data_IF_444604720329
#
_entry.id   IF_444604720329
#
_cell.length_a   1.000
_cell.length_b   1.000
_cell.length_c   1.000
_cell.angle_alpha   90.00
_cell.angle_beta   90.00
_cell.angle_gamma   90.00
#
_symmetry.space_group_name_H-M   'P 1'
#
loop_
_entity.id
_entity.type
_entity.pdbx_description
1 polymer ?
#
# COMPACT_ATOMS: atom_id res chain seq x y z
N UNK A 1 2.92 -1.89 -5.53
CA UNK A 1 2.08 -2.88 -7.17
C UNK A 1 2.35 -4.02 -6.64
N UNK A 2 3.29 -4.76 -7.26
CA UNK A 2 2.70 -6.37 -7.02
C UNK A 2 2.34 -6.86 -6.52
N UNK A 3 1.91 -6.92 -5.26
CA UNK A 3 1.18 -7.42 -4.46
C UNK A 3 -0.21 -7.24 -4.88
N UNK A 4 -0.64 -5.54 -5.13
CA UNK A 4 -2.03 -5.25 -5.96
C UNK A 4 -2.16 -5.88 -7.66
N UNK A 5 -1.17 -5.93 -7.90
CA UNK A 5 -1.32 -6.76 -9.40
C UNK A 5 -1.62 -8.16 -9.33
N UNK A 6 -0.93 -8.80 -8.31
CA UNK A 6 -1.43 -10.32 -7.95
C UNK A 6 -2.65 -10.28 -7.09
N UNK A 7 -3.27 -9.63 -6.36
CA UNK A 7 -4.81 -9.01 -6.30
C UNK A 7 -5.57 -9.42 -7.82
N UNK A 8 -5.38 -8.25 -8.20
CA UNK A 8 -5.99 -7.91 -9.11
C UNK A 8 -6.22 -9.33 -10.52
N UNK A 9 -4.85 -10.04 -10.64
CA UNK A 9 -4.46 -11.47 -11.27
C UNK A 9 -5.46 -12.28 -10.42
N UNK A 10 -5.73 -12.91 -9.72
CA UNK A 10 -5.84 -13.23 -9.00
C UNK A 10 -7.95 -13.22 -8.93
N UNK A 11 -8.76 -12.07 -9.04
CA UNK A 11 -9.48 -11.74 -9.25
C UNK A 11 -9.91 -12.30 -10.21
N UNK A 12 -9.65 -11.78 -11.52
CA UNK A 12 -9.57 -11.76 -13.05
C UNK A 12 -9.48 -13.19 -13.21
N UNK A 13 -8.94 -13.93 -12.90
CA UNK A 13 -8.94 -15.93 -12.79
C UNK A 13 -10.19 -15.86 -12.26
N UNK A 14 -10.34 -15.63 -11.13
CA UNK A 14 -11.70 -16.10 -10.60
C UNK A 14 -13.18 -15.63 -11.96
N UNK A 15 -12.80 -14.25 -12.55
CA UNK A 15 -13.56 -13.86 -13.72
C UNK A 15 -13.74 -15.19 -15.03
N UNK A 16 -12.63 -15.72 -15.17
CA UNK A 16 -12.61 -16.72 -15.66
C UNK A 16 -11.27 -16.13 -16.90
N UNK A 17 -10.77 -15.31 -16.68
CA UNK A 17 -9.17 -14.97 -17.40
C UNK A 17 -8.20 -15.77 -17.42
N UNK A 18 -7.71 -15.79 -18.30
CA UNK A 18 -6.00 -16.25 -18.22
C UNK A 18 -4.97 -15.29 -18.38
N UNK A 19 -4.32 -15.25 -17.34
CA UNK A 19 -3.74 -14.11 -17.00
C UNK A 19 -1.94 -14.15 -17.73
N UNK A 20 -1.83 -13.24 -18.04
CA UNK A 20 -0.43 -12.98 -18.90
C UNK A 20 0.66 -12.03 -18.11
N UNK A 21 1.68 -12.25 -17.58
CA UNK A 21 1.87 -10.89 -16.73
C UNK A 21 3.65 -10.43 -17.95
N UNK A 22 3.56 -8.94 -17.52
CA UNK A 22 4.76 -8.27 -18.54
C UNK A 22 5.20 -7.54 -17.60
N UNK A 23 6.21 -7.12 -17.42
CA UNK A 23 7.05 -6.51 -16.29
C UNK A 23 8.43 -6.02 -16.85
N UNK A 24 9.18 -5.01 -16.71
CA UNK A 24 10.77 -5.00 -16.36
C UNK A 24 11.63 -5.74 -15.63
N UNK A 25 11.10 -6.11 -14.90
CA UNK A 25 12.04 -7.56 -13.78
C UNK A 25 10.86 -8.27 -13.25
N UNK A 26 11.85 -8.98 -12.27
CA UNK A 26 10.66 -10.37 -11.52
C UNK A 26 10.64 -11.27 -12.51
N UNK A 27 9.66 -12.24 -11.48
CA UNK A 27 8.66 -13.47 -12.15
C UNK A 27 7.55 -13.95 -13.22
N UNK A 28 8.13 -13.43 -13.99
CA UNK A 28 6.80 -12.47 -15.12
C UNK A 28 6.95 -13.27 -16.10
N UNK A 29 5.64 -13.74 -17.00
CA UNK A 29 5.32 -14.45 -18.36
C UNK A 29 6.65 -13.96 -19.45
N UNK A 30 6.35 -12.46 -18.96
CA UNK A 30 7.19 -11.61 -20.47
C UNK A 30 7.97 -10.25 -19.78
N UNK A 31 9.09 -10.65 -19.47
CA UNK A 31 10.48 -9.30 -18.84
C UNK A 31 11.02 -8.76 -20.11
N UNK A 32 10.36 -7.70 -20.05
CA UNK A 32 10.39 -6.46 -20.86
C UNK A 32 11.97 -5.32 -20.25
N UNK A 33 13.02 -5.48 -19.89
CA UNK A 33 13.45 -4.53 -19.35
C UNK A 33 13.39 -3.38 -19.92
N UNK A 34 12.81 -2.95 -20.58
CA UNK A 34 12.70 -1.73 -20.82
C UNK A 34 11.30 -0.62 -20.17
N UNK A 35 11.19 -1.64 -19.48
CA UNK A 35 9.86 -0.86 -18.68
C UNK A 35 10.21 -0.95 -17.12
N UNK A 36 11.22 -1.40 -16.98
CA UNK A 36 11.75 -1.23 -15.47
C UNK A 36 11.88 0.58 -15.33
N UNK A 37 11.92 1.00 -13.95
CA UNK A 37 12.45 2.55 -13.60
C UNK A 37 13.61 2.15 -13.76
N UNK A 38 14.29 3.45 -14.30
CA UNK A 38 15.84 4.06 -14.47
C UNK A 38 16.16 3.01 -15.99
N UNK A 39 15.52 2.12 -16.55
CA UNK A 39 15.91 1.44 -17.62
C UNK A 39 16.46 2.60 -18.53
N UNK A 40 17.43 2.05 -19.49
CA UNK A 40 18.42 3.28 -20.31
C UNK A 40 17.76 3.62 -21.38
N UNK A 41 17.06 2.52 -21.70
CA UNK A 41 15.96 2.74 -23.15
C UNK A 41 14.91 1.84 -22.58
N UNK A 42 13.70 2.83 -23.43
CA UNK A 42 12.62 2.18 -23.25
C UNK A 42 12.23 1.23 -24.26
N UNK A 43 11.51 0.30 -23.86
CA UNK A 43 11.21 -1.13 -24.64
C UNK A 43 10.66 -0.62 -26.28
N UNK A 44 10.87 -1.07 -27.34
CA UNK A 44 10.19 -0.58 -28.45
C UNK A 44 8.76 -0.83 -28.83
N UNK A 45 8.09 -0.72 -29.61
CA UNK A 45 6.72 -0.96 -29.92
C UNK A 45 6.82 -2.43 -30.18
N UNK A 46 7.33 -2.94 -31.25
CA UNK A 46 7.04 -4.22 -31.81
C UNK A 46 7.02 -5.39 -30.34
N UNK A 47 8.30 -4.83 -29.39
CA UNK A 47 8.40 -5.71 -28.06
C UNK A 47 7.16 -5.72 -27.02
N UNK A 48 6.46 -4.49 -26.95
CA UNK A 48 5.28 -4.36 -25.85
C UNK A 48 4.22 -5.20 -27.21
N UNK A 49 3.88 -4.57 -28.48
CA UNK A 49 3.07 -5.29 -29.33
C UNK A 49 2.89 -6.92 -28.92
N UNK A 50 4.22 -7.58 -29.49
CA UNK A 50 4.88 -8.84 -29.42
C UNK A 50 4.07 -9.71 -28.11
N UNK A 51 4.76 -8.77 -26.56
CA UNK A 51 4.26 -9.42 -25.52
C UNK A 51 2.89 -8.95 -25.06
N UNK A 52 1.92 -8.71 -25.39
CA UNK A 52 0.40 -8.54 -25.44
C UNK A 52 -0.23 -8.90 -26.71
N UNK A 53 -0.01 -9.68 -27.61
CA UNK A 53 -0.55 -10.32 -28.51
C UNK A 53 -1.23 -11.38 -28.09
N UNK A 54 -2.90 -10.98 -28.65
CA UNK A 54 -3.94 -11.80 -28.70
C UNK A 54 -4.80 -11.33 -26.74
N UNK A 55 -3.82 -10.45 -26.15
CA UNK A 55 -4.77 -10.04 -24.76
C UNK A 55 -6.20 -9.46 -25.18
N UNK A 56 -7.35 -10.05 -24.70
CA UNK A 56 -8.49 -9.13 -24.89
C UNK A 56 -8.69 -8.09 -24.18
N UNK A 57 -7.75 -7.92 -22.71
CA UNK A 57 -7.85 -6.41 -22.02
C UNK A 57 -6.73 -6.42 -21.57
N UNK A 58 -6.01 -5.37 -21.22
CA UNK A 58 -4.39 -4.98 -20.83
C UNK A 58 -5.18 -4.27 -19.61
N UNK A 59 -4.91 -4.89 -18.32
CA UNK A 59 -4.43 -4.00 -16.95
C UNK A 59 -3.30 -3.19 -16.84
N UNK A 60 -2.94 -2.09 -16.91
CA UNK A 60 -1.51 -1.33 -16.93
C UNK A 60 -1.45 -0.59 -15.37
N UNK A 61 -0.53 -1.45 -14.38
CA UNK A 61 -0.20 -1.53 -13.22
C UNK A 61 0.30 0.13 -12.58
N UNK A 62 -0.08 1.30 -12.88
CA UNK A 62 0.78 2.44 -12.40
C UNK A 62 1.56 3.23 -13.58
N UNK A 63 2.11 2.01 -14.81
CA UNK A 63 2.87 2.41 -15.30
C UNK A 63 2.55 4.03 -16.16
N UNK A 64 1.44 4.09 -16.85
CA UNK A 64 0.99 5.66 -17.32
C UNK A 64 0.77 6.60 -16.03
N UNK A 65 0.85 6.35 -15.15
CA UNK A 65 0.40 7.05 -14.05
C UNK A 65 1.52 8.44 -13.68
N UNK A 66 2.50 7.91 -12.81
CA UNK A 66 3.53 8.58 -12.73
C UNK A 66 4.83 8.52 -13.55
N UNK A 67 5.39 9.82 -13.72
CA UNK A 67 6.27 9.70 -14.94
C UNK A 67 7.99 9.08 -14.24
N UNK A 68 7.68 7.48 -13.88
CA UNK A 68 8.70 6.94 -13.52
C UNK A 68 10.00 6.80 -14.84
N UNK A 69 9.37 5.96 -16.01
CA UNK A 69 9.74 5.77 -16.93
C UNK A 69 8.75 6.01 -18.25
N UNK A 70 9.20 7.40 -18.20
CA UNK A 70 8.26 8.42 -19.27
C UNK A 70 7.91 7.46 -20.77
N UNK A 71 9.10 7.26 -21.26
CA UNK A 71 9.86 6.52 -22.60
C UNK A 71 8.49 4.93 -22.76
N UNK A 72 8.74 4.76 -21.53
CA UNK A 72 7.78 3.18 -21.47
C UNK A 72 6.55 3.39 -21.26
N UNK A 73 5.92 4.38 -20.55
CA UNK A 73 4.58 4.85 -21.09
C UNK A 73 4.24 5.23 -22.07
N UNK A 74 4.80 5.74 -22.82
CA UNK A 74 4.23 6.39 -24.17
C UNK A 74 4.16 5.06 -25.20
N UNK A 75 5.12 4.51 -25.18
CA UNK A 75 5.57 3.23 -26.03
C UNK A 75 4.00 2.28 -25.62
N UNK A 76 3.59 1.93 -24.53
CA UNK A 76 2.64 1.37 -24.02
C UNK A 76 1.59 1.83 -24.23
N UNK A 77 1.32 3.21 -24.63
CA UNK A 77 0.00 4.00 -24.83
C UNK A 77 0.08 4.12 -26.60
N UNK A 78 0.82 4.48 -26.91
CA UNK A 78 0.36 3.89 -28.36
C UNK A 78 0.60 2.32 -28.59
N UNK A 79 1.11 1.55 -27.77
CA UNK A 79 0.45 -0.03 -28.57
C UNK A 79 -1.08 0.20 -27.86
N UNK A 80 -1.58 0.71 -27.30
CA UNK A 80 -2.81 0.84 -26.26
C UNK A 80 -3.87 0.99 -27.15
N UNK A 81 -3.08 2.13 -28.24
CA UNK A 81 -4.55 2.67 -28.67
C UNK A 81 -5.54 2.56 -29.74
N UNK A 82 -6.91 2.86 -29.24
CA UNK A 82 -7.89 1.66 -29.79
C UNK A 82 -8.03 0.54 -29.29
N UNK A 83 -7.44 -0.05 -28.11
CA UNK A 83 -7.38 -1.73 -27.59
C UNK A 83 -8.11 -1.40 -26.26
N UNK A 84 -8.99 -2.16 -25.29
CA UNK A 84 -9.84 -2.22 -24.72
C UNK A 84 -8.35 -2.71 -23.66
N UNK A 85 -8.24 -1.59 -22.77
CA UNK A 85 -7.54 -1.43 -21.35
C UNK A 85 -7.78 -0.94 -20.36
N UNK A 86 -7.14 -1.27 -19.40
CA UNK A 86 -7.80 -0.37 -17.56
C UNK A 86 -6.30 0.22 -17.17
N UNK A 87 -6.42 1.45 -16.94
CA UNK A 87 -5.49 2.02 -16.30
C UNK A 87 -5.46 2.25 -15.02
N UNK A 88 -4.56 1.10 -14.33
CA UNK A 88 -4.95 1.43 -12.64
C UNK A 88 -3.97 2.28 -12.21
N UNK A 89 -4.39 3.32 -11.27
CA UNK A 89 -3.40 4.45 -10.97
C UNK A 89 -3.72 4.49 -9.08
N UNK A 90 -2.14 4.24 -8.80
CA UNK A 90 -2.12 4.25 -7.44
C UNK A 90 -1.89 5.80 -6.88
N UNK A 91 -1.07 6.38 -7.93
CA UNK A 91 -0.45 7.60 -7.71
C UNK A 91 -0.77 8.77 -8.69
N UNK A 92 -0.88 9.61 -8.76
CA UNK A 92 -1.10 10.86 -9.99
C UNK A 92 0.08 11.70 -9.73
N UNK A 93 0.62 12.39 -10.92
CA UNK A 93 1.90 12.70 -11.01
C UNK A 93 1.67 14.68 -10.17
N UNK A 94 0.75 15.04 -10.33
CA UNK A 94 0.51 16.38 -9.29
C UNK A 94 0.55 16.17 -7.70
N UNK A 95 0.06 14.44 -7.30
CA UNK A 95 0.21 14.48 -5.95
C UNK A 95 2.00 14.00 -5.24
N UNK A 96 2.75 14.46 -6.35
CA UNK A 96 4.49 14.08 -6.06
C UNK A 96 4.79 15.40 -6.14
N UNK A 97 5.57 16.37 -5.30
CA UNK A 97 6.38 17.28 -5.45
C UNK A 97 6.94 17.81 -6.93
N UNK A 98 7.96 16.39 -6.84
CA UNK A 98 8.80 16.35 -7.98
C UNK A 98 8.05 16.25 -9.39
N UNK A 99 6.71 15.57 -9.38
CA UNK A 99 5.94 15.17 -10.65
C UNK A 99 5.27 16.34 -10.98
N UNK A 100 5.12 17.08 -10.16
CA UNK A 100 4.02 18.19 -9.78
C UNK A 100 3.74 18.88 -11.59
N UNK A 101 4.83 19.16 -12.20
CA UNK A 101 4.39 20.30 -13.33
C UNK A 101 4.11 19.18 -14.48
N UNK A 102 3.90 18.09 -14.25
CA UNK A 102 3.47 16.84 -15.59
C UNK A 102 2.02 16.54 -15.85
N UNK A 103 1.75 16.92 -17.13
CA UNK A 103 0.32 16.76 -17.33
C UNK A 103 -0.46 15.15 -16.77
N UNK A 104 -1.58 15.56 -17.14
CA UNK A 104 -2.58 14.35 -17.24
C UNK A 104 -1.98 12.48 -18.19
N UNK A 105 -2.39 11.89 -16.58
CA UNK A 105 -2.08 10.47 -17.75
C UNK A 105 -2.42 10.16 -18.98
N UNK A 106 -1.99 9.50 -19.95
CA UNK A 106 -2.67 9.79 -21.55
C UNK A 106 -3.95 8.79 -21.76
N UNK A 107 -4.60 9.16 -22.04
CA UNK A 107 -6.37 8.87 -22.11
C UNK A 107 -7.10 8.46 -23.49
N UNK A 108 -7.59 7.14 -23.56
CA UNK A 108 -8.33 6.81 -24.70
C UNK A 108 -9.45 6.22 -24.71
N UNK A 109 -10.70 6.77 -25.66
CA UNK A 109 -12.28 6.39 -25.51
C UNK A 109 -12.42 4.88 -25.24
N UNK A 110 -11.21 4.00 -25.17
CA UNK A 110 -11.32 2.47 -25.26
C UNK A 110 -11.19 2.28 -23.94
N UNK A 111 -10.15 3.23 -22.86
CA UNK A 111 -9.58 2.81 -21.74
C UNK A 111 -10.86 3.23 -20.38
N UNK A 112 -10.80 2.54 -19.50
CA UNK A 112 -11.15 2.69 -18.33
C UNK A 112 -10.28 2.94 -17.41
N UNK A 113 -9.97 4.15 -16.50
CA UNK A 113 -9.61 4.60 -15.89
C UNK A 113 -9.90 4.37 -14.54
N UNK A 114 -9.07 3.94 -13.47
CA UNK A 114 -9.26 3.25 -12.24
C UNK A 114 -8.27 3.85 -11.34
N UNK A 115 -8.96 4.00 -10.07
CA UNK A 115 -8.12 5.03 -8.83
C UNK A 115 -8.45 4.12 -7.53
N UNK A 116 -7.74 4.14 -6.73
CA UNK A 116 -7.61 3.74 -5.66
C UNK A 116 -8.12 4.74 -4.62
N UNK A 117 -8.47 5.76 -4.70
CA UNK A 117 -9.03 6.32 -3.63
C UNK A 117 -9.83 7.40 -4.45
N UNK A 118 -11.01 7.60 -3.60
CA UNK A 118 -11.97 9.31 -4.28
C UNK A 118 -11.18 9.79 -4.47
N UNK A 119 -10.26 11.04 -3.98
CA UNK A 119 -9.51 11.90 -4.44
C UNK A 119 -9.04 11.95 -5.73
N UNK A 120 -8.37 10.30 -6.09
CA UNK A 120 -7.41 10.84 -6.70
C UNK A 120 -8.66 10.65 -8.33
N UNK A 121 -9.30 10.16 -8.21
CA UNK A 121 -10.44 10.04 -8.84
C UNK A 121 -11.31 11.60 -9.58
N UNK A 122 -11.35 12.72 -8.29
CA UNK A 122 -11.79 13.87 -8.46
C UNK A 122 -10.81 14.48 -9.04
N UNK A 123 -9.54 14.19 -8.61
CA UNK A 123 -8.96 15.09 -9.59
C UNK A 123 -8.22 14.88 -11.35
N UNK A 124 -8.80 13.44 -11.12
CA UNK A 124 -8.81 13.21 -12.79
C UNK A 124 -9.86 13.73 -13.68
N UNK A 125 -10.72 13.95 -12.80
CA UNK A 125 -12.26 14.17 -13.32
C UNK A 125 -12.14 15.88 -13.93
N UNK A 126 -11.83 16.60 -12.77
CA UNK A 126 -10.91 18.21 -12.55
C UNK A 126 -10.54 17.92 -13.90
N UNK A 127 -9.72 17.49 -14.43
CA UNK A 127 -8.73 17.09 -15.66
C UNK A 127 -9.03 16.86 -16.74
N UNK A 128 -10.47 16.07 -17.25
CA UNK A 128 -11.42 15.71 -17.91
C UNK A 128 -11.41 14.17 -18.44
N UNK A 129 -10.76 13.15 -17.14
CA UNK A 129 -10.55 12.23 -16.92
C UNK A 129 -11.69 11.55 -16.36
N UNK A 130 -12.32 10.77 -17.01
CA UNK A 130 -13.57 10.14 -16.05
C UNK A 130 -12.83 8.61 -15.62
N UNK A 131 -13.31 8.41 -14.49
CA UNK A 131 -12.24 7.31 -13.69
C UNK A 131 -13.68 6.88 -12.38
N UNK A 132 -13.01 5.57 -12.57
CA UNK A 132 -13.85 4.43 -10.92
C UNK A 132 -12.86 4.34 -10.19
N UNK A 133 -13.18 4.87 -8.80
CA UNK A 133 -12.90 3.92 -7.47
C UNK A 133 -12.84 2.60 -7.56
N UNK A 134 -11.78 2.30 -7.37
CA UNK A 134 -12.03 0.35 -6.99
C UNK A 134 -11.10 0.68 -5.50
N UNK A 135 -10.92 0.76 -4.49
CA UNK A 135 -10.17 0.97 -2.99
C UNK A 135 -9.55 -0.37 -3.07
N UNK A 136 -8.06 -0.59 -2.73
CA UNK A 136 -7.41 -1.57 -2.29
C UNK A 136 -8.08 -3.11 -1.61
N UNK A 137 -7.97 -3.80 -1.78
CA UNK A 137 -8.98 -4.71 -1.17
C UNK A 137 -7.72 -5.78 -0.34
N UNK A 138 -8.44 -5.93 0.84
CA UNK A 138 -7.64 -6.90 1.71
C UNK A 138 -8.16 -8.43 1.96
N UNK A 139 -7.34 -9.38 2.14
CA UNK A 139 -8.14 -10.72 2.40
C UNK A 139 -8.30 -11.22 3.89
N UNK A 140 -9.47 -12.04 4.49
CA UNK A 140 -9.57 -11.82 5.85
C UNK A 140 -7.58 -12.57 6.51
N UNK A 141 -7.90 -12.26 7.85
CA UNK A 141 -6.71 -12.43 8.83
C UNK A 141 -7.44 -14.33 8.72
N UNK A 142 -6.76 -15.22 8.19
CA UNK A 142 -7.21 -16.74 8.80
C UNK A 142 -6.57 -16.53 9.97
N UNK A 143 -7.37 -16.96 10.83
CA UNK A 143 -6.91 -17.11 12.72
C UNK A 143 -6.23 -18.69 12.70
N UNK A 144 -6.19 -19.49 12.01
CA UNK A 144 -5.53 -20.69 11.58
C UNK A 144 -3.73 -20.12 11.33
N UNK A 145 -3.73 -18.90 10.51
CA UNK A 145 -2.05 -19.00 10.17
C UNK A 145 -1.20 -17.90 11.08
N UNK A 146 -1.61 -17.08 11.94
CA UNK A 146 -0.51 -16.15 12.27
C UNK A 146 -1.12 -15.66 13.50
N UNK A 147 -2.00 -15.50 14.47
CA UNK A 147 -2.06 -14.53 15.47
C UNK A 147 -2.43 -15.34 16.46
N UNK A 148 -1.99 -16.50 16.87
CA UNK A 148 -1.82 -17.43 18.07
C UNK A 148 -1.38 -16.99 18.88
N UNK A 149 -1.25 -16.38 20.34
CA UNK A 149 -0.47 -15.94 21.07
C UNK A 149 0.96 -16.44 21.20
N UNK A 150 0.67 -18.14 20.85
CA UNK A 150 2.36 -18.61 20.51
C UNK A 150 3.54 -17.74 19.04
N UNK A 151 2.61 -17.56 18.61
CA UNK A 151 2.98 -16.67 17.35
C UNK A 151 3.50 -15.70 17.90
N UNK A 152 2.62 -14.34 18.22
CA UNK A 152 3.15 -13.57 19.45
C UNK A 152 4.73 -13.36 20.01
N UNK A 153 4.35 -14.39 20.88
CA UNK A 153 5.18 -14.73 21.94
C UNK A 153 7.01 -14.80 20.87
N UNK A 154 6.63 -15.84 20.09
CA UNK A 154 8.01 -16.58 19.27
C UNK A 154 8.43 -14.96 18.79
N UNK A 155 8.05 -13.99 18.09
CA UNK A 155 8.11 -12.82 17.09
C UNK A 155 9.05 -12.22 18.05
N UNK A 156 8.36 -11.72 19.19
CA UNK A 156 8.47 -10.63 20.33
C UNK A 156 9.71 -11.20 21.07
N UNK A 157 10.11 -12.66 21.39
CA UNK A 157 11.38 -13.20 21.99
C UNK A 157 12.79 -13.06 21.01
N UNK A 158 12.08 -13.21 19.65
CA UNK A 158 13.49 -12.80 18.76
C UNK A 158 13.87 -11.74 18.48
N UNK A 159 12.70 -10.54 18.71
CA UNK A 159 12.96 -9.18 18.95
C UNK A 159 13.75 -8.52 20.05
N UNK A 160 13.80 -9.73 20.84
CA UNK A 160 14.41 -8.80 22.72
C UNK A 160 12.86 -8.24 23.24
N UNK A 161 11.57 -8.12 22.98
CA UNK A 161 10.47 -7.38 23.65
C UNK A 161 10.40 -8.64 24.40
N UNK A 162 9.90 -8.16 25.94
CA UNK A 162 9.31 -8.90 26.97
C UNK A 162 7.72 -8.53 26.64
N UNK A 163 6.89 -9.68 27.42
CA UNK A 163 5.58 -10.01 27.38
C UNK A 163 4.84 -8.68 27.61
N UNK A 164 5.58 -7.36 28.80
CA UNK A 164 5.16 -6.78 28.94
C UNK A 164 5.30 -5.61 28.59
N UNK A 165 6.47 -5.57 27.87
CA UNK A 165 7.11 -4.08 27.40
C UNK A 165 6.12 -4.08 25.77
N UNK A 166 6.18 -2.41 25.46
CA UNK A 166 5.26 -1.77 24.38
C UNK A 166 5.80 -1.85 22.90
N UNK A 167 5.34 -2.99 21.99
CA UNK A 167 5.95 -2.60 20.68
C UNK A 167 5.26 -1.55 19.98
N UNK A 168 5.45 -0.31 19.32
CA UNK A 168 5.31 -0.06 17.91
C UNK A 168 5.87 -0.07 17.36
N UNK A 169 4.49 -0.30 15.68
CA UNK A 169 4.91 -1.02 14.41
C UNK A 169 4.85 0.24 13.72
N UNK A 170 6.00 0.30 12.79
CA UNK A 170 5.48 1.10 11.81
C UNK A 170 5.64 0.24 10.32
N UNK A 171 4.82 -0.08 9.33
CA UNK A 171 5.14 -1.43 9.18
C UNK A 171 5.43 -0.46 7.44
N UNK A 172 6.16 0.58 7.46
CA UNK A 172 6.42 1.28 6.03
C UNK A 172 8.09 1.44 5.95
N UNK A 173 8.59 1.46 4.59
CA UNK A 173 9.82 2.04 4.32
C UNK A 173 9.73 3.76 4.82
N UNK A 174 11.68 4.08 4.90
CA UNK A 174 12.27 5.14 5.74
C UNK A 174 11.73 5.84 4.94
N UNK A 175 11.09 6.95 4.28
CA UNK A 175 10.66 7.97 3.54
C UNK A 175 10.39 9.54 4.23
N UNK A 176 10.56 10.71 3.36
CA UNK A 176 10.56 11.67 4.03
C UNK A 176 8.83 11.98 4.72
N UNK A 177 8.00 11.54 3.68
CA UNK A 177 6.67 11.43 3.82
C UNK A 177 5.94 10.22 4.76
N UNK A 178 6.59 9.56 4.92
CA UNK A 178 6.39 8.45 6.06
C UNK A 178 6.75 9.47 7.21
N UNK A 179 7.15 10.06 7.76
CA UNK A 179 7.44 10.87 9.08
C UNK A 179 7.63 10.11 9.77
N UNK A 180 8.96 9.39 9.42
CA UNK A 180 9.21 8.29 10.53
C UNK A 180 9.72 9.27 12.51
N UNK A 181 9.88 10.67 12.50
CA UNK A 181 9.94 11.03 13.78
C UNK A 181 8.70 11.15 14.22
N UNK A 182 7.81 11.42 13.62
CA UNK A 182 6.35 10.98 13.98
C UNK A 182 6.06 9.79 14.67
N UNK A 183 6.79 8.42 14.62
CA UNK A 183 6.53 7.20 14.76
C UNK A 183 7.13 7.35 15.81
N UNK A 184 8.23 7.50 15.98
CA UNK A 184 9.68 7.91 17.31
C UNK A 184 9.00 8.03 18.26
N UNK A 185 8.00 9.65 18.14
CA UNK A 185 7.29 10.53 18.64
C UNK A 185 5.98 9.74 19.38
N UNK A 186 5.58 8.90 18.61
CA UNK A 186 4.70 7.89 19.24
C UNK A 186 4.92 6.71 19.95
N UNK A 187 6.08 6.22 19.98
CA UNK A 187 6.70 5.45 20.80
C UNK A 187 7.25 5.99 22.32
N UNK A 188 7.83 7.03 22.01
CA UNK A 188 8.87 7.74 23.18
C UNK A 188 7.50 8.19 23.69
N UNK A 189 6.51 9.01 23.56
CA UNK A 189 4.97 8.75 24.40
C UNK A 189 4.84 8.20 24.77
N UNK A 190 4.50 6.51 24.47
CA UNK A 190 4.14 5.36 24.91
C UNK A 190 4.60 4.21 25.73
N UNK A 191 6.24 5.09 25.85
CA UNK A 191 7.10 4.44 26.66
C UNK A 191 7.45 2.79 26.02
N UNK A 192 7.06 2.94 24.81
CA UNK A 192 7.48 1.60 23.92
C UNK A 192 8.64 1.37 23.18
N UNK A 193 8.70 0.15 22.70
CA UNK A 193 10.30 0.24 21.55
C UNK A 193 9.44 0.21 20.07
N UNK A 194 10.55 0.84 19.17
CA UNK A 194 9.56 1.13 18.12
C UNK A 194 10.65 0.30 17.31
N UNK A 195 9.39 0.30 16.07
CA UNK A 195 9.82 -1.10 15.20
C UNK A 195 9.52 -0.65 13.58
N UNK A 196 10.23 -0.31 12.94
CA UNK A 196 10.36 0.23 11.79
C UNK A 196 10.74 -1.01 10.45
N UNK A 197 9.89 -1.53 9.85
CA UNK A 197 9.81 -3.04 8.97
C UNK A 197 10.86 -2.52 7.54
N UNK A 198 10.65 -1.48 7.11
CA UNK A 198 11.32 -0.74 5.46
C UNK A 198 12.56 -0.27 5.59
N UNK A 199 13.32 -0.42 4.40
CA UNK A 199 14.49 0.46 4.70
C UNK A 199 14.22 2.01 4.29
N UNK A 200 15.61 2.73 4.27
CA UNK A 200 15.58 3.84 3.97
C UNK A 200 15.38 3.73 2.31
N UNK A 201 15.11 4.38 1.77
CA UNK A 201 14.93 4.42 -0.34
C UNK A 201 14.99 5.96 -0.18
N UNK A 202 15.13 6.69 -1.51
CA UNK A 202 15.25 8.27 -1.91
C UNK A 202 16.22 8.87 -1.22
N UNK A 203 17.60 8.14 -0.59
CA UNK A 203 18.49 8.80 -0.05
C UNK A 203 18.04 9.12 1.63
N UNK A 204 17.10 8.77 1.99
CA UNK A 204 16.59 9.22 3.15
C UNK A 204 17.43 8.46 4.51
N UNK A 205 18.58 7.63 3.96
CA UNK A 205 19.26 7.24 5.33
C UNK A 205 20.11 8.11 6.13
N UNK A 206 20.81 9.23 5.74
CA UNK A 206 21.53 9.99 6.89
C UNK A 206 20.51 10.75 7.56
N UNK A 207 19.19 11.12 7.30
CA UNK A 207 18.10 11.35 8.34
C UNK A 207 17.63 10.76 8.81
N UNK A 208 17.86 8.89 8.16
CA UNK A 208 16.98 8.13 9.55
C UNK A 208 17.99 8.07 10.59
N UNK A 209 19.01 7.85 10.26
CA UNK A 209 19.83 7.87 11.08
C UNK A 209 20.59 8.73 12.40
N UNK A 210 20.21 9.90 11.98
CA UNK A 210 20.45 11.26 12.72
C UNK A 210 18.78 11.34 13.75
N UNK A 211 17.64 10.91 13.31
CA UNK A 211 16.69 10.59 13.99
C UNK A 211 17.06 9.56 14.90
N UNK A 212 17.11 8.39 14.31
CA UNK A 212 17.28 7.14 15.36
C UNK A 212 18.47 7.75 16.96
N UNK A 213 19.10 8.10 16.03
CA UNK A 213 20.32 8.85 17.34
C UNK A 213 20.04 9.70 18.43
N UNK A 214 18.68 10.34 17.72
CA UNK A 214 18.40 11.61 18.65
C UNK A 214 17.26 10.76 19.68
N UNK A 215 17.06 10.21 19.00
CA UNK A 215 15.33 8.84 19.98
C UNK A 215 15.37 8.84 21.66
N UNK A 216 14.67 8.77 21.89
CA UNK A 216 15.03 8.41 23.46
C UNK A 216 14.29 6.49 23.92
N UNK A 217 13.97 6.11 22.75
CA UNK A 217 12.99 4.57 23.00
C UNK A 217 13.75 3.91 22.22
N UNK A 218 13.96 2.43 22.65
CA UNK A 218 14.72 1.66 21.46
C UNK A 218 14.20 2.00 20.20
N UNK A 219 15.15 1.18 19.71
CA UNK A 219 14.52 0.86 18.22
C UNK A 219 15.21 -0.29 17.29
N UNK A 220 14.29 -0.63 16.53
CA UNK A 220 14.20 -1.70 15.82
C UNK A 220 14.07 -1.75 14.50
N UNK A 221 15.47 -1.99 13.49
CA UNK A 221 15.24 -1.97 12.17
C UNK A 221 15.05 -3.41 11.46
N UNK A 222 13.61 -3.52 10.38
CA UNK A 222 13.46 -4.31 9.53
C UNK A 222 13.23 -5.87 10.27
N UNK A 223 13.44 -7.05 9.56
CA UNK A 223 13.71 -8.29 10.51
C UNK A 223 15.18 -8.54 10.67
N UNK A 224 15.06 -9.12 12.44
CA UNK A 224 16.57 -8.74 12.97
C UNK A 224 16.63 -10.33 12.21
N UNK A 225 17.99 -10.69 11.43
CA UNK A 225 18.39 -12.13 11.10
C UNK A 225 17.97 -13.54 11.80
N UNK A 226 17.52 -13.17 12.98
CA UNK A 226 17.00 -14.78 13.46
C UNK A 226 15.46 -15.03 13.86
N UNK A 227 14.81 -13.59 13.04
CA UNK A 227 13.11 -14.13 13.35
C UNK A 227 12.67 -14.77 12.29
N UNK A 228 12.04 -15.82 12.54
CA UNK A 228 11.10 -16.40 11.81
C UNK A 228 10.14 -15.60 10.82
N UNK A 229 10.53 -15.58 9.77
CA UNK A 229 9.84 -14.92 8.18
C UNK A 229 8.64 -15.00 8.70
N UNK A 230 7.36 -14.55 8.89
CA UNK A 230 6.20 -14.98 8.49
C UNK A 230 5.21 -13.93 7.99
N UNK A 231 6.12 -13.34 7.40
CA UNK A 231 5.81 -11.90 6.50
C UNK A 231 5.17 -10.73 7.79
N UNK A 232 4.78 -9.62 7.10
CA UNK A 232 4.12 -8.69 7.43
C UNK A 232 3.03 -9.19 8.75
N UNK A 233 2.12 -9.47 8.29
CA UNK A 233 0.91 -10.41 9.82
C UNK A 233 1.71 -10.85 10.67
N UNK A 234 3.20 -11.30 10.87
CA UNK A 234 3.80 -11.91 11.93
C UNK A 234 4.41 -10.55 12.53
N UNK A 235 4.74 -9.25 11.96
CA UNK A 235 4.93 -8.02 12.21
C UNK A 235 3.48 -7.31 13.28
N UNK A 236 1.97 -7.52 12.69
CA UNK A 236 1.28 -7.10 12.93
C UNK A 236 0.88 -7.66 14.53
N UNK A 237 1.01 -9.16 14.33
CA UNK A 237 1.17 -9.97 15.62
C UNK A 237 1.82 -10.01 17.06
N UNK A 238 2.92 -9.10 16.55
CA UNK A 238 3.96 -8.81 17.73
C UNK A 238 3.60 -7.78 18.48
N UNK A 239 3.25 -6.74 17.71
CA UNK A 239 3.00 -5.25 18.18
C UNK A 239 1.36 -5.26 19.12
N UNK A 240 1.70 -4.07 19.38
CA UNK A 240 0.16 -3.62 20.37
C UNK A 240 -0.08 -2.03 19.87
N UNK A 241 1.01 -1.50 18.91
CA UNK A 241 -0.25 -0.50 18.05
C UNK A 241 0.59 -0.28 16.70
N UNK A 242 -0.06 0.09 15.73
CA UNK A 242 0.88 0.28 14.30
C UNK A 242 0.66 1.98 14.62
N UNK A 243 1.93 2.29 14.26
CA UNK A 243 2.24 4.20 13.94
C UNK A 243 1.74 3.68 12.00
N UNK A 244 1.19 4.83 11.78
CA UNK A 244 0.79 5.21 10.21
C UNK A 244 0.92 6.71 10.47
N UNK A 245 2.45 7.51 10.46
CA UNK A 245 2.44 9.04 10.80
C UNK A 245 2.42 9.51 9.66
N UNK A 246 2.45 9.35 8.27
CA UNK A 246 2.92 9.23 6.74
C UNK A 246 2.03 10.99 7.04
N UNK A 247 2.77 11.76 6.64
CA UNK A 247 1.98 13.36 5.88
C UNK A 247 1.33 12.87 4.23
N UNK A 248 1.50 11.68 3.29
CA UNK A 248 0.65 11.52 2.23
C UNK A 248 1.02 10.19 2.36
N UNK A 249 -0.62 9.60 1.66
CA UNK A 249 -0.38 8.28 1.14
C UNK A 249 -1.40 8.18 0.26
N UNK A 250 -1.07 6.81 -0.83
CA UNK A 250 -2.05 6.64 -2.27
C UNK A 250 -3.35 6.20 -1.90
N UNK A 251 -3.01 5.37 -0.63
CA UNK A 251 -3.99 4.85 -0.19
C UNK A 251 -3.53 4.55 1.80
N UNK A 252 -2.61 4.00 1.96
CA UNK A 252 -2.47 3.70 3.26
C UNK A 252 -2.80 2.82 3.72
N UNK A 253 -2.32 1.70 3.24
CA UNK A 253 -2.39 0.05 3.40
C UNK A 253 -2.57 -0.33 5.40
N UNK A 254 -1.62 0.25 5.75
CA UNK A 254 -1.42 0.08 7.07
C UNK A 254 -2.78 0.34 8.03
N UNK A 255 -3.50 1.35 7.23
CA UNK A 255 -4.81 1.70 7.94
C UNK A 255 -5.90 0.85 8.02
N UNK A 256 -5.96 0.12 7.08
CA UNK A 256 -6.58 -1.25 6.90
C UNK A 256 -6.67 -2.56 7.26
N UNK A 257 -4.79 -2.36 7.12
CA UNK A 257 -4.29 -4.17 7.85
C UNK A 257 -4.31 -4.06 9.71
N UNK A 258 -4.12 -2.81 9.86
CA UNK A 258 -4.45 -2.66 11.46
C UNK A 258 -5.68 -3.17 12.13
N UNK A 259 -7.17 -2.75 11.27
CA UNK A 259 -7.94 -3.10 11.83
C UNK A 259 -7.92 -4.26 11.10
N UNK A 260 -7.85 -5.22 10.56
CA UNK A 260 -7.88 -6.53 10.07
C UNK A 260 -7.21 -7.17 11.22
N UNK A 261 -5.75 -7.10 11.32
CA UNK A 261 -4.97 -7.77 11.97
C UNK A 261 -5.32 -7.42 13.94
N UNK A 262 -6.49 -6.42 14.13
CA UNK A 262 -7.11 -5.96 15.33
C UNK A 262 -5.73 -5.10 16.04
N UNK A 263 -5.09 -4.08 15.75
CA UNK A 263 -4.46 -3.86 16.51
C UNK A 263 -4.51 -1.89 16.07
N UNK A 264 -4.89 -1.21 16.97
CA UNK A 264 -4.81 0.23 17.31
C UNK A 264 -3.96 0.82 16.49
N UNK A 265 -4.60 1.98 15.76
CA UNK A 265 -3.71 3.07 14.97
C UNK A 265 -3.33 4.10 15.26
N UNK A 266 -2.33 4.78 15.38
CA UNK A 266 -1.59 5.88 15.48
C UNK A 266 -1.71 6.50 14.01
N UNK A 267 -2.73 7.23 13.60
CA UNK A 267 -2.30 8.18 12.18
C UNK A 267 -2.37 9.49 11.98
N UNK A 268 -1.37 9.69 11.00
CA UNK A 268 -0.74 11.35 10.57
C UNK A 268 -2.09 11.55 9.82
N UNK A 269 -2.53 13.06 9.85
CA UNK A 269 -3.50 13.53 8.89
C UNK A 269 -3.20 13.87 7.09
N UNK A 270 -3.17 12.44 6.29
CA UNK A 270 -3.47 12.86 5.33
C UNK A 270 -4.65 12.71 4.52
N UNK A 271 -4.51 13.30 3.22
CA UNK A 271 -6.27 13.53 2.58
C UNK A 271 -6.92 12.17 2.43
N UNK A 272 -6.47 11.12 1.66
CA UNK A 272 -6.57 10.17 2.00
C UNK A 272 -7.58 9.37 3.17
N UNK A 273 -6.61 9.68 4.79
CA UNK A 273 -6.95 9.30 5.75
C UNK A 273 -8.38 9.40 6.00
N UNK A 274 -8.75 10.74 6.09
CA UNK A 274 -10.18 11.58 6.22
C UNK A 274 -11.15 10.86 5.40
N UNK A 275 -11.04 10.46 4.31
CA UNK A 275 -11.88 9.46 2.86
C UNK A 275 -12.24 8.32 3.61
N UNK A 276 -10.79 7.42 4.22
CA UNK A 276 -11.31 6.15 4.68
C UNK A 276 -11.90 6.49 5.87
N UNK A 277 -11.42 7.09 6.81
CA UNK A 277 -12.05 7.21 8.06
C UNK A 277 -13.92 7.91 8.05
N UNK A 278 -14.13 8.42 7.28
CA UNK A 278 -15.86 8.43 6.78
C UNK A 278 -16.59 6.42 6.42
N UNK A 279 -15.39 5.74 6.45
CA UNK A 279 -15.95 4.43 5.88
C UNK A 279 -16.23 4.16 7.70
N UNK A 280 -15.82 4.89 8.65
CA UNK A 280 -16.51 4.45 10.30
C UNK A 280 -15.55 4.21 10.98
N UNK A 281 -13.79 3.97 10.89
CA UNK A 281 -12.93 3.68 11.30
C UNK A 281 -12.41 4.80 12.70
N UNK A 282 -12.46 4.08 13.54
CA UNK A 282 -12.34 4.62 14.98
C UNK A 282 -10.24 4.46 14.79
N UNK A 283 -9.82 5.66 14.84
CA UNK A 283 -8.15 5.35 14.90
C UNK A 283 -7.60 6.53 15.61
N UNK A 284 -6.58 6.57 16.46
CA UNK A 284 -5.83 7.90 17.38
C UNK A 284 -5.33 8.70 16.37
N UNK A 285 -5.94 10.06 16.38
CA UNK A 285 -4.41 11.20 16.02
C UNK A 285 -3.40 11.28 16.73
N UNK A 286 -2.33 11.67 15.96
CA UNK A 286 -1.01 11.57 16.57
C UNK A 286 -1.03 12.66 17.94
N UNK A 287 -1.91 14.19 17.78
CA UNK A 287 -2.41 14.67 18.77
C UNK A 287 -2.84 14.26 20.01
N UNK A 288 -3.49 12.68 19.87
CA UNK A 288 -4.04 12.08 21.07
C UNK A 288 -3.22 10.52 21.59
N UNK A 289 -2.29 10.50 21.13
CA UNK A 289 -1.55 9.59 21.50
C UNK A 289 -1.53 9.48 23.47
N UNK A 290 -1.77 10.68 24.21
CA UNK A 290 -2.05 10.06 25.57
C UNK A 290 -3.11 9.18 25.80
N UNK A 291 -4.28 9.89 24.74
CA UNK A 291 -5.19 9.08 25.02
C UNK A 291 -5.43 7.54 24.27
N UNK A 292 -4.46 7.23 23.84
CA UNK A 292 -4.14 5.82 23.49
C UNK A 292 -3.65 5.20 24.16
N UNK A 293 -2.10 5.95 24.74
CA UNK A 293 -2.14 5.37 26.18
C UNK A 293 -2.91 4.66 27.16
N UNK A 294 -3.54 5.85 27.57
CA UNK A 294 -4.79 5.24 28.52
C UNK A 294 -5.44 4.37 27.63
N UNK A 295 -6.04 4.04 26.64
CA UNK A 295 -6.53 2.92 26.10
C UNK A 295 -5.81 1.42 26.24
N UNK A 296 -4.76 1.82 26.03
CA UNK A 296 -3.67 0.37 26.14
C UNK A 296 -3.11 -0.18 27.37
N UNK A 297 -3.93 1.00 28.29
CA UNK A 297 -3.66 0.02 30.27
C UNK A 297 -4.92 -0.61 30.32
N UNK A 298 -6.08 -0.46 29.63
CA UNK A 298 -7.72 -0.85 29.77
C UNK A 298 -7.51 -1.27 28.60
N UNK A 299 -7.68 -2.07 27.76
CA UNK A 299 -7.75 -2.14 26.01
C UNK A 299 -9.28 -2.59 26.53
N UNK A 300 -10.16 -1.96 25.06
CA UNK A 300 -11.36 -2.54 25.08
C UNK A 300 -11.59 -3.05 23.64
N UNK A 301 -12.44 -4.54 23.11
CA UNK A 301 -12.28 -5.40 22.52
C UNK A 301 -13.49 -4.71 21.48
N UNK A 302 -14.01 -3.96 21.52
CA UNK A 302 -15.08 -3.14 21.01
C UNK A 302 -14.59 -2.35 20.01
N UNK A 303 -13.62 -1.67 20.40
CA UNK A 303 -12.84 -0.79 19.04
C UNK A 303 -12.12 -1.48 18.02
N UNK A 304 -11.62 -2.89 18.56
CA UNK A 304 -10.59 -3.79 17.43
C UNK A 304 -11.62 -4.42 16.74
N UNK A 305 -13.01 -5.01 17.50
CA UNK A 305 -13.89 -5.51 16.57
C UNK A 305 -14.69 -4.21 15.57
N UNK A 306 -15.09 -3.18 16.22
CA UNK A 306 -15.77 -2.62 15.19
C UNK A 306 -14.97 -1.86 14.02
N UNK A 307 -13.54 -1.59 13.74
CA UNK A 307 -12.67 -1.32 13.09
C UNK A 307 -12.81 -2.57 11.85
N UNK A 308 -12.37 -4.08 12.30
CA UNK A 308 -12.64 -5.47 11.92
C UNK A 308 -13.60 -5.40 10.89
N UNK A 309 -15.05 -4.75 11.64
CA UNK A 309 -16.35 -5.26 10.82
C UNK A 309 -16.21 -4.19 9.56
N UNK A 310 -15.74 -2.96 9.61
CA UNK A 310 -15.62 -2.02 8.79
C UNK A 310 -14.37 -2.30 7.53
N UNK A 311 -13.25 -3.22 7.94
CA UNK A 311 -12.58 -3.48 6.96
C UNK A 311 -13.16 -4.78 6.30
N UNK A 312 -13.64 -6.04 7.19
CA UNK A 312 -14.65 -6.87 5.91
C UNK A 312 -16.03 -6.10 5.09
N UNK A 313 -16.49 -5.34 5.75
CA UNK A 313 -17.74 -4.24 5.12
C UNK A 313 -17.08 -4.07 3.79
N UNK A 314 -15.99 -3.06 3.91
CA UNK A 314 -15.68 -2.41 2.68
C UNK A 314 -14.67 -2.45 2.04
N UNK A 315 -13.77 -3.30 2.42
CA UNK A 315 -12.54 -3.86 2.21
C UNK A 315 -12.32 -5.16 1.59
N UNK A 316 -13.17 -5.81 1.71
CA UNK A 316 -12.95 -7.53 1.30
C UNK A 316 -12.18 -7.92 0.71
N UNK A 317 -11.28 -8.50 0.21
CA UNK A 317 -10.81 -9.26 -1.26
C UNK A 317 -11.75 -10.04 -2.06
N UNK A 318 -12.87 -10.72 -1.11
CA UNK A 318 -13.33 -11.28 -1.65
C UNK A 318 -14.81 -10.66 -2.80
N UNK A 319 -15.05 -9.52 -2.70
CA UNK A 319 -15.93 -8.86 -3.44
C UNK A 319 -15.14 -8.09 -4.26
N UNK A 320 -13.79 -8.31 -4.82
CA UNK A 320 -12.98 -7.50 -5.19
C UNK A 320 -13.08 -8.16 -6.91
N UNK A 321 -13.23 -9.06 -7.32
CA UNK A 321 -13.64 -9.67 -8.63
C UNK A 321 -14.95 -8.97 -8.87
N UNK A 322 -16.30 -8.92 -8.39
CA UNK A 322 -17.09 -8.30 -8.48
C UNK A 322 -16.97 -6.84 -9.05
N UNK A 323 -16.57 -6.41 -8.44
CA UNK A 323 -16.18 -4.93 -8.55
C UNK A 323 -15.00 -4.66 -9.93
N UNK A 324 -14.29 -5.16 -10.20
CA UNK A 324 -13.72 -5.09 -11.53
C UNK A 324 -14.46 -5.85 -12.58
N UNK A 325 -14.98 -6.33 -12.48
CA UNK A 325 -16.41 -7.30 -13.40
C UNK A 325 -17.42 -5.95 -13.94
N UNK A 326 -17.23 -4.90 -13.68
CA UNK A 326 -18.10 -3.86 -13.32
C UNK A 326 -17.74 -2.79 -14.20
N UNK A 327 -16.06 -2.56 -14.41
CA UNK A 327 -15.02 -1.44 -14.68
C UNK A 327 -14.50 -2.34 -15.86
N UNK A 328 -14.85 -3.71 -16.09
CA UNK A 328 -14.06 -4.30 -17.59
C UNK A 328 -14.24 -4.00 -18.84
N UNK A 329 -14.01 -2.93 -19.51
CA UNK A 329 -14.10 -2.58 -21.31
C UNK A 329 -14.89 -3.69 -21.41
N UNK A 330 -16.12 -3.40 -22.44
CA UNK A 330 -16.66 -4.77 -23.34
C UNK A 330 -15.90 -5.05 -24.19
N UNK A 331 -16.04 -6.81 -24.64
CA UNK A 331 -14.84 -7.32 -25.13
C UNK A 331 -15.57 -7.45 -26.72
#
# INVERSE_FOLDING_TARGET
MAIEAAKWGDALRSLGFSIVTVAGDGPVDHCLPGLAIGAGEPPTFDEVESALRGADVVVVENLCSLPLNPGAADVVARVLANRPAVMHHHDLPWQRPQFAGHGPPPDDRRWTHITINELSRNELTDRGIEATTIYNSFGPVTLDGGHTEGQRRKVRNSLGIGDHDRLVLQPTRALPRKNIGGGLAVAETLGATYWLLGPPEDGYGPELERLVAAASCPVIFGWPGNVPHGGVDAAYAACDVVALPSTWEGFGNPSVESAIHRRPLAIGPYPVATELAAFGFHWFALDSIPNLGVWLDSPDDGLLDHNQGVAADHFSLADLPDRISRVLPDR
#
